data_IF_587415968828
#
_entry.id   IF_587415968828
#
_cell.length_a   1.000
_cell.length_b   1.000
_cell.length_c   1.000
_cell.angle_alpha   90.00
_cell.angle_beta   90.00
_cell.angle_gamma   90.00
#
_symmetry.space_group_name_H-M   'P 1'
#
loop_
_entity.id
_entity.type
_entity.pdbx_description
1 polymer ?
#
# COMPACT_ATOMS: atom_id res chain seq x y z
N UNK A 1 13.51 -4.15 -6.47
CA UNK A 1 14.60 -5.31 -5.70
C UNK A 1 15.37 -4.74 -4.60
N UNK A 2 14.32 -3.64 -4.30
CA UNK A 2 14.96 -3.00 -2.87
C UNK A 2 14.25 -3.33 -1.69
N UNK A 3 15.56 -3.07 -0.64
CA UNK A 3 14.89 -3.63 0.29
C UNK A 3 14.55 -2.53 1.27
N UNK A 4 13.56 -2.28 2.25
CA UNK A 4 14.12 -1.41 3.49
C UNK A 4 15.40 -1.23 4.31
N UNK A 5 15.75 -0.36 4.26
CA UNK A 5 17.33 0.14 5.42
C UNK A 5 17.13 -1.03 6.30
N UNK A 6 18.29 -1.79 6.53
CA UNK A 6 18.25 -2.98 7.72
C UNK A 6 18.11 -3.85 6.99
N UNK A 7 17.87 -4.35 5.91
CA UNK A 7 17.44 -5.37 5.26
C UNK A 7 18.15 -5.24 3.86
N UNK A 8 19.31 -6.57 3.30
CA UNK A 8 19.74 -7.18 2.49
C UNK A 8 19.06 -7.95 1.72
N UNK A 9 18.91 -7.67 0.10
CA UNK A 9 18.07 -8.98 -0.77
C UNK A 9 18.49 -10.11 -0.73
N UNK A 10 18.07 -11.20 -0.22
CA UNK A 10 18.54 -12.65 -1.04
C UNK A 10 18.15 -13.23 -2.49
N UNK A 11 18.77 -12.52 -3.39
CA UNK A 11 18.65 -13.46 -4.50
C UNK A 11 18.47 -14.70 -4.66
N UNK A 12 18.35 -15.85 -3.81
CA UNK A 12 17.65 -17.07 -4.01
C UNK A 12 16.68 -17.20 -3.26
N UNK A 13 16.43 -17.03 -2.18
CA UNK A 13 15.25 -16.87 -1.52
C UNK A 13 14.02 -15.70 -2.00
N UNK A 14 14.46 -14.73 -2.74
CA UNK A 14 13.50 -14.23 -3.54
C UNK A 14 12.77 -12.76 -2.12
N UNK A 15 13.66 -12.91 -0.52
CA UNK A 15 12.94 -12.22 0.17
C UNK A 15 14.14 -11.28 0.75
N UNK A 16 13.69 -10.16 1.64
CA UNK A 16 14.23 -9.53 1.92
C UNK A 16 14.91 -9.77 3.83
N UNK A 17 16.30 -9.87 4.16
CA UNK A 17 16.62 -10.22 5.55
C UNK A 17 17.63 -9.61 5.97
N UNK A 18 16.75 -9.77 7.08
CA UNK A 18 17.59 -8.36 7.90
C UNK A 18 19.12 -9.09 8.22
N UNK A 19 19.58 -7.64 8.40
CA UNK A 19 21.29 -7.55 8.61
C UNK A 19 21.60 -7.63 10.09
N UNK A 20 22.79 -8.00 10.21
CA UNK A 20 22.95 -7.95 11.53
C UNK A 20 24.16 -7.03 11.71
N UNK A 21 23.33 -5.70 12.28
CA UNK A 21 24.70 -4.80 12.42
C UNK A 21 25.72 -5.18 13.82
N UNK A 22 25.47 -5.80 14.51
CA UNK A 22 26.05 -6.00 15.84
C UNK A 22 27.13 -6.67 15.29
N UNK A 23 27.10 -7.73 14.45
CA UNK A 23 28.46 -8.44 13.51
C UNK A 23 29.01 -7.64 12.83
N UNK A 24 28.28 -6.65 12.09
CA UNK A 24 29.37 -5.39 10.89
C UNK A 24 30.19 -4.20 11.45
N UNK A 25 29.21 -4.08 12.72
CA UNK A 25 29.74 -2.32 13.30
C UNK A 25 30.44 -3.04 14.56
N UNK A 26 31.28 -2.93 14.82
CA UNK A 26 32.72 -2.88 15.57
C UNK A 26 32.28 -1.80 17.04
N UNK A 27 31.98 -1.98 17.76
CA UNK A 27 31.38 -1.23 18.70
C UNK A 27 30.24 -0.74 18.71
N UNK A 28 29.43 -1.07 17.54
CA UNK A 28 28.27 0.02 17.34
C UNK A 28 26.83 0.57 18.57
N UNK A 29 27.52 -0.03 20.03
CA UNK A 29 26.61 0.56 21.26
C UNK A 29 28.35 1.43 21.98
N UNK A 30 27.85 2.56 22.20
CA UNK A 30 28.80 3.67 23.28
C UNK A 30 28.49 3.52 24.41
N UNK A 31 29.55 3.26 25.25
CA UNK A 31 29.49 3.56 26.45
C UNK A 31 29.40 2.24 27.78
N UNK A 32 30.07 1.42 27.45
CA UNK A 32 29.94 -0.24 28.15
C UNK A 32 28.58 -0.89 27.70
N UNK A 33 27.41 -0.30 26.77
CA UNK A 33 26.09 -0.91 26.73
C UNK A 33 26.56 -2.01 25.58
N UNK A 34 25.82 -3.42 25.79
CA UNK A 34 25.23 -5.08 24.59
C UNK A 34 24.74 -4.65 23.27
N UNK A 35 25.21 -4.67 22.50
CA UNK A 35 24.29 -4.81 21.23
C UNK A 35 23.79 -5.66 21.02
N UNK A 36 22.57 -5.81 20.51
CA UNK A 36 21.44 -7.03 20.20
C UNK A 36 20.85 -7.00 18.46
N UNK A 37 21.00 -7.71 17.92
CA UNK A 37 20.51 -7.74 16.79
C UNK A 37 19.02 -7.52 16.71
N UNK A 38 18.33 -6.84 16.42
CA UNK A 38 16.68 -6.51 16.24
C UNK A 38 16.02 -6.61 14.92
N UNK A 39 15.06 -7.06 14.46
CA UNK A 39 14.27 -6.30 12.99
C UNK A 39 14.47 -5.46 12.64
N UNK A 40 15.19 -5.23 11.65
CA UNK A 40 15.47 -3.38 10.43
C UNK A 40 16.53 -2.64 11.83
N UNK A 41 17.15 -3.41 12.35
CA UNK A 41 18.40 -2.41 13.11
C UNK A 41 19.37 -3.34 14.17
N UNK A 42 19.70 -2.63 15.06
CA UNK A 42 20.07 -2.80 16.38
C UNK A 42 19.77 -2.56 17.75
N UNK A 43 19.60 -3.17 19.09
CA UNK A 43 19.29 -2.46 20.24
C UNK A 43 20.50 -2.37 20.98
N UNK A 44 20.64 -0.78 22.06
CA UNK A 44 22.19 -1.06 22.75
C UNK A 44 21.13 -1.31 24.46
N UNK A 45 21.93 -1.97 24.92
CA UNK A 45 21.03 -2.49 26.36
C UNK A 45 22.37 -2.30 27.53
N UNK A 46 21.70 -1.76 28.39
CA UNK A 46 23.14 -2.15 29.75
C UNK A 46 23.57 -3.62 30.34
N UNK A 47 24.97 -3.50 30.68
CA UNK A 47 25.02 -5.64 30.55
C UNK A 47 24.16 -6.11 31.47
N UNK A 48 23.58 -5.57 32.52
CA UNK A 48 22.42 -6.14 33.27
C UNK A 48 20.83 -6.46 32.63
N UNK A 49 20.89 -5.85 31.68
CA UNK A 49 19.63 -6.11 31.04
C UNK A 49 19.13 -7.61 30.41
N UNK A 50 18.32 -8.50 31.09
CA UNK A 50 17.72 -9.11 30.81
C UNK A 50 16.72 -9.08 29.54
N UNK A 51 16.86 -9.77 28.71
CA UNK A 51 15.92 -9.85 27.25
C UNK A 51 15.19 -11.14 27.87
N UNK A 52 13.68 -10.70 28.29
CA UNK A 52 12.62 -11.60 28.75
C UNK A 52 12.17 -11.80 26.88
N UNK A 53 12.83 -12.88 26.27
CA UNK A 53 12.04 -13.29 25.56
C UNK A 53 10.46 -14.42 25.22
N UNK A 54 9.42 -13.03 24.96
CA UNK A 54 8.20 -13.95 25.00
C UNK A 54 8.48 -15.35 24.01
N UNK A 55 8.71 -16.02 24.07
CA UNK A 55 8.39 -17.25 23.82
C UNK A 55 6.85 -17.17 22.82
N UNK A 56 6.94 -16.32 21.69
CA UNK A 56 5.56 -15.58 21.34
C UNK A 56 6.09 -14.30 20.85
N UNK A 57 5.90 -13.73 19.78
CA UNK A 57 5.07 -13.93 18.47
C UNK A 57 6.27 -14.36 17.37
N UNK A 58 6.02 -15.80 16.91
CA UNK A 58 6.11 -16.45 15.43
C UNK A 58 4.93 -16.74 15.44
N UNK A 59 3.50 -16.42 14.65
CA UNK A 59 2.87 -17.47 14.24
C UNK A 59 3.01 -18.87 13.93
N UNK A 60 2.72 -19.06 15.52
CA UNK A 60 2.77 -20.86 15.47
C UNK A 60 1.48 -21.08 14.25
N UNK A 61 1.97 -21.92 12.96
CA UNK A 61 1.07 -22.70 12.61
C UNK A 61 0.35 -23.76 13.21
N UNK A 62 -1.18 -24.05 13.26
CA UNK A 62 -1.41 -24.88 14.21
C UNK A 62 -1.19 -26.31 14.06
N UNK A 63 -0.35 -27.01 15.13
CA UNK A 63 0.18 -28.42 15.02
C UNK A 63 -0.67 -28.97 15.79
N UNK A 64 -1.19 -30.05 15.58
CA UNK A 64 -2.34 -30.96 15.81
C UNK A 64 -2.00 -31.41 17.39
N UNK A 65 -2.69 -31.39 18.30
CA UNK A 65 -3.40 -32.12 19.01
C UNK A 65 -3.12 -33.66 19.28
N UNK A 66 -2.19 -34.57 19.69
CA UNK A 66 -1.95 -36.08 19.98
C UNK A 66 -2.65 -36.49 21.51
N UNK A 67 -3.44 -37.52 21.03
CA UNK A 67 -4.28 -38.03 22.46
C UNK A 67 -4.01 -38.30 23.53
N UNK A 68 -4.39 -38.38 24.79
CA UNK A 68 -4.74 -39.82 24.83
C UNK A 68 -6.12 -40.38 25.49
N UNK A 69 -5.85 -42.03 25.42
CA UNK A 69 -6.67 -42.83 26.43
C UNK A 69 -7.65 -43.48 26.54
N UNK A 70 -8.53 -44.61 25.74
CA UNK A 70 -9.36 -45.41 26.22
C UNK A 70 -9.88 -45.37 27.89
N UNK A 71 -10.76 -46.24 28.08
CA UNK A 71 -11.48 -47.82 27.08
C UNK A 71 -13.03 -47.86 26.74
N UNK A 72 -13.55 -49.03 26.96
CA UNK A 72 -13.49 -50.46 26.19
C UNK A 72 -13.99 -51.13 24.90
N UNK A 73 -13.90 -52.04 24.14
CA UNK A 73 -13.60 -53.68 23.76
C UNK A 73 -15.48 -53.69 24.03
N UNK A 74 -15.63 -54.48 22.81
CA UNK A 74 -15.59 -55.42 21.99
C UNK A 74 -16.61 -56.36 21.53
N UNK A 75 -16.91 -57.46 20.80
CA UNK A 75 -16.15 -57.93 19.46
C UNK A 75 -16.71 -58.17 17.99
N UNK A 76 -15.84 -58.20 17.39
CA UNK A 76 -16.07 -59.48 15.74
C UNK A 76 -15.86 -58.35 14.40
N UNK A 77 -15.42 -59.16 13.67
CA UNK A 77 -14.19 -60.54 13.88
C UNK A 77 -13.46 -60.76 12.89
N UNK A 78 -12.33 -61.57 13.35
CA UNK A 78 -11.01 -61.18 12.85
C UNK A 78 -10.77 -61.95 11.70
N UNK A 79 -9.89 -61.81 11.00
CA UNK A 79 -9.49 -61.67 9.04
C UNK A 79 -9.83 -62.66 8.53
N UNK A 80 -10.18 -62.68 7.27
CA UNK A 80 -9.53 -63.63 6.11
C UNK A 80 -8.88 -64.43 6.46
N UNK A 81 -9.18 -65.78 5.58
CA UNK A 81 -8.56 -66.85 4.27
C UNK A 81 -7.71 -67.80 4.97
N UNK A 82 -8.48 -69.06 5.32
CA UNK A 82 -7.16 -69.99 4.25
C UNK A 82 -8.00 -70.98 3.57
N UNK A 83 -7.63 -71.33 2.33
CA UNK A 83 -7.80 -71.75 1.52
C UNK A 83 -7.67 -73.62 1.90
N UNK A 84 -8.38 -74.61 1.64
CA UNK A 84 -8.03 -75.55 0.53
C UNK A 84 -9.18 -76.85 0.85
N UNK A 85 -9.23 -77.05 -1.22
CA UNK A 85 -10.30 -78.26 -1.16
C UNK A 85 -10.74 -79.18 -0.26
N UNK A 86 -12.16 -80.27 -1.06
CA UNK A 86 -11.74 -81.37 -1.38
C UNK A 86 -13.49 -81.79 -1.49
N UNK A 87 -13.89 -82.32 -2.47
CA UNK A 87 -15.32 -82.89 -2.87
C UNK A 87 -15.27 -84.35 -2.52
N UNK A 88 -16.53 -85.53 -2.62
CA UNK A 88 -18.15 -85.28 -2.48
C UNK A 88 -18.52 -86.23 -1.43
N UNK A 89 -19.63 -86.64 -1.02
CA UNK A 89 -19.99 -87.66 0.17
C UNK A 89 -21.89 -87.36 -0.45
N UNK A 90 -22.72 -88.75 -1.03
CA UNK A 90 -24.03 -88.95 -0.87
C UNK A 90 -24.52 -89.05 -0.24
N UNK A 91 -26.02 -88.39 0.13
CA UNK A 91 -27.34 -88.83 -0.39
C UNK A 91 -28.42 -88.75 0.41
N UNK A 92 -29.66 -88.87 0.09
CA UNK A 92 -30.60 -88.97 -0.35
C UNK A 92 -32.25 -88.09 0.23
N UNK A 93 -32.44 -87.68 -0.20
CA UNK A 93 -34.61 -87.36 0.63
C UNK A 93 -34.83 -86.29 0.24
N UNK A 94 -36.53 -86.63 -0.67
CA UNK A 94 -37.03 -85.22 -1.19
C UNK A 94 -38.52 -85.53 -0.40
N UNK A 95 -38.87 -84.46 -0.25
CA UNK A 95 -40.42 -84.02 -0.38
C UNK A 95 -40.80 -82.55 0.16
N UNK A 96 -41.19 -81.22 -0.55
CA UNK A 96 -42.28 -81.05 -1.23
C UNK A 96 -43.27 -80.43 -0.46
N UNK A 97 -44.24 -79.51 -0.40
CA UNK A 97 -45.26 -79.21 -0.71
C UNK A 97 -45.30 -77.53 -1.38
N UNK A 98 -46.14 -76.51 -1.73
CA UNK A 98 -47.39 -77.01 -2.52
C UNK A 98 -47.93 -75.29 -2.80
N UNK A 99 -47.81 -75.05 -3.96
CA UNK A 99 -48.70 -73.80 -4.58
C UNK A 99 -48.38 -73.55 -5.98
N UNK A 100 -48.98 -74.48 -6.73
CA UNK A 100 -49.29 -73.96 -8.63
C UNK A 100 -51.18 -74.36 -8.20
N UNK A 101 -52.03 -73.12 -8.11
CA UNK A 101 -52.83 -73.46 -7.95
C UNK A 101 -54.17 -74.20 -9.57
N UNK A 102 -54.41 -75.10 -9.84
CA UNK A 102 -54.95 -75.22 -10.96
C UNK A 102 -56.32 -74.36 -11.33
N UNK A 103 -56.61 -74.20 -12.41
CA UNK A 103 -58.03 -73.53 -13.34
C UNK A 103 -58.16 -74.73 -14.33
N UNK A 104 -59.00 -75.71 -14.42
CA UNK A 104 -59.55 -76.43 -15.95
C UNK A 104 -60.41 -75.25 -16.52
N UNK A 105 -59.90 -75.17 -18.20
CA UNK A 105 -60.48 -74.36 -18.63
C UNK A 105 -62.29 -74.40 -18.70
N UNK A 106 -62.79 -72.85 -19.58
CA UNK A 106 -64.39 -73.51 -18.97
C UNK A 106 -64.95 -74.61 -19.85
N UNK A 107 -65.70 -75.42 -19.19
CA UNK A 107 -66.49 -76.86 -19.68
C UNK A 107 -65.95 -77.63 -18.96
N UNK A 108 -64.98 -77.85 -17.96
CA UNK A 108 -64.62 -79.07 -17.34
C UNK A 108 -64.53 -78.71 -15.74
N UNK A 109 -64.77 -79.10 -14.82
CA UNK A 109 -64.81 -79.77 -13.41
C UNK A 109 -64.31 -80.03 -12.60
N UNK A 110 -63.39 -79.62 -11.66
CA UNK A 110 -62.08 -80.55 -10.86
C UNK A 110 -62.90 -81.11 -9.67
N UNK A 111 -62.16 -82.72 -9.90
CA UNK A 111 -62.44 -83.42 -8.82
C UNK A 111 -61.49 -83.21 -7.71
N UNK A 112 -62.44 -84.14 -6.44
CA UNK A 112 -61.95 -84.86 -5.41
C UNK A 112 -60.31 -84.52 -5.41
N UNK A 113 -59.56 -85.38 -6.26
CA UNK A 113 -57.47 -85.99 -6.33
C UNK A 113 -57.29 -85.10 -7.61
N UNK A 114 -57.91 -83.69 -7.70
CA UNK A 114 -56.66 -82.65 -8.52
C UNK A 114 -57.18 -82.65 -10.13
N UNK A 115 -57.45 -83.69 -10.35
CA UNK A 115 -58.14 -84.23 -11.93
C UNK A 115 -59.41 -83.70 -12.76
N UNK A 116 -58.78 -82.86 -14.27
CA UNK A 116 -59.96 -82.31 -14.97
C UNK A 116 -60.53 -83.68 -15.67
N UNK A 117 -61.49 -83.85 -15.61
CA UNK A 117 -62.71 -84.51 -16.31
C UNK A 117 -63.74 -84.30 -18.01
N UNK A 118 -63.90 -84.34 -18.67
CA UNK A 118 -64.55 -83.55 -19.71
C UNK A 118 -65.56 -84.84 -20.04
N UNK A 119 -67.22 -84.01 -20.64
CA UNK A 119 -67.92 -84.73 -21.51
C UNK A 119 -67.28 -85.66 -22.92
N UNK A 120 -67.51 -86.92 -22.74
CA UNK A 120 -67.59 -87.68 -24.24
C UNK A 120 -68.41 -86.95 -25.13
N UNK A 121 -67.67 -86.78 -26.51
CA UNK A 121 -67.92 -87.14 -28.07
C UNK A 121 -67.09 -86.92 -29.07
N UNK A 122 -67.09 -86.99 -30.50
CA UNK A 122 -65.70 -87.24 -30.91
C UNK A 122 -65.87 -85.88 -31.91
N UNK A 123 -64.54 -85.40 -32.80
CA UNK A 123 -64.10 -85.45 -34.03
C UNK A 123 -62.61 -85.47 -34.11
N UNK A 124 -62.36 -85.65 -34.68
CA UNK A 124 -60.24 -86.05 -35.22
C UNK A 124 -60.16 -85.34 -35.87
N UNK A 125 -58.80 -84.57 -35.31
CA UNK A 125 -58.15 -82.98 -35.88
C UNK A 125 -57.07 -83.36 -35.14
N UNK A 126 -55.60 -83.77 -36.17
CA UNK A 126 -54.13 -83.84 -35.75
C UNK A 126 -53.51 -82.36 -35.17
N UNK A 127 -53.32 -82.53 -34.08
CA UNK A 127 -52.10 -81.40 -32.76
C UNK A 127 -51.24 -81.35 -33.63
N UNK A 128 -50.82 -80.11 -34.40
CA UNK A 128 -49.77 -79.27 -34.46
C UNK A 128 -50.50 -77.76 -34.56
N UNK A 129 -50.51 -77.31 -33.57
CA UNK A 129 -51.23 -76.12 -33.44
C UNK A 129 -51.76 -75.27 -32.28
N UNK A 130 -51.57 -75.68 -30.83
CA UNK A 130 -51.78 -74.86 -29.85
C UNK A 130 -50.81 -74.12 -29.61
N UNK A 131 -51.38 -72.82 -30.12
CA UNK A 131 -49.91 -71.52 -29.50
C UNK A 131 -51.13 -71.45 -28.73
N UNK A 132 -50.61 -71.44 -27.01
CA UNK A 132 -50.58 -71.01 -25.94
C UNK A 132 -49.79 -70.15 -26.02
N UNK A 133 -50.44 -68.48 -26.19
CA UNK A 133 -49.77 -67.41 -26.15
C UNK A 133 -49.60 -67.08 -24.72
N UNK A 134 -48.62 -67.29 -23.88
CA UNK A 134 -48.55 -67.11 -22.43
C UNK A 134 -49.20 -65.68 -22.06
N UNK A 135 -49.51 -65.54 -21.55
CA UNK A 135 -50.20 -63.79 -21.68
C UNK A 135 -49.49 -63.45 -20.40
N UNK A 136 -49.03 -62.46 -20.18
CA UNK A 136 -48.46 -61.86 -18.80
C UNK A 136 -49.58 -61.23 -18.09
N UNK A 137 -49.71 -61.49 -16.88
CA UNK A 137 -50.83 -61.06 -15.98
C UNK A 137 -49.80 -59.67 -15.62
N UNK A 138 -50.32 -58.46 -16.07
CA UNK A 138 -49.48 -57.64 -15.89
C UNK A 138 -50.05 -57.19 -14.12
N UNK A 139 -49.04 -57.34 -12.93
CA UNK A 139 -50.02 -57.59 -11.75
C UNK A 139 -49.30 -56.24 -10.73
N UNK A 140 -48.84 -55.26 -11.81
CA UNK A 140 -48.87 -53.52 -11.25
C UNK A 140 -50.07 -53.00 -11.63
N UNK A 141 -50.71 -53.08 -12.22
CA UNK A 141 -51.88 -52.38 -12.76
C UNK A 141 -53.10 -53.14 -12.79
N UNK A 142 -53.26 -54.40 -12.08
CA UNK A 142 -54.11 -55.01 -11.55
C UNK A 142 -53.89 -55.36 -9.67
N UNK A 143 -53.18 -54.29 -9.34
CA UNK A 143 -53.30 -54.18 -7.75
C UNK A 143 -52.63 -55.65 -7.37
N UNK A 144 -51.76 -56.33 -7.82
CA UNK A 144 -51.75 -57.78 -6.88
C UNK A 144 -50.43 -57.96 -6.98
N UNK A 145 -49.34 -56.60 -6.62
CA UNK A 145 -48.27 -56.69 -6.04
C UNK A 145 -48.04 -56.79 -4.93
N UNK A 146 -46.47 -56.97 -4.29
CA UNK A 146 -46.25 -56.56 -2.91
C UNK A 146 -45.86 -55.33 -2.76
N UNK A 147 -45.03 -54.91 -3.56
CA UNK A 147 -44.26 -53.17 -3.41
C UNK A 147 -44.82 -52.30 -2.57
N UNK A 148 -43.61 -51.93 -1.55
CA UNK A 148 -44.15 -50.90 -0.32
C UNK A 148 -44.88 -49.63 -0.97
N UNK A 149 -45.22 -48.73 -0.42
CA UNK A 149 -45.38 -47.33 -1.07
C UNK A 149 -44.73 -46.45 -1.84
N UNK A 150 -42.83 -46.80 -1.18
CA UNK A 150 -42.22 -45.58 -1.80
C UNK A 150 -41.44 -46.50 -2.96
N UNK A 151 -42.21 -48.03 -3.33
CA UNK A 151 -41.17 -48.51 -4.50
C UNK A 151 -42.60 -48.38 -5.81
N UNK A 152 -41.73 -48.24 -7.19
CA UNK A 152 -42.49 -48.04 -8.37
C UNK A 152 -42.56 -49.46 -8.99
N UNK A 153 -43.63 -49.92 -9.18
CA UNK A 153 -43.89 -51.55 -9.64
C UNK A 153 -43.68 -51.71 -11.17
N UNK A 154 -42.38 -52.62 -11.39
CA UNK A 154 -42.61 -52.98 -12.96
C UNK A 154 -42.81 -54.27 -13.87
N UNK A 155 -43.61 -54.02 -14.47
CA UNK A 155 -43.76 -55.68 -14.78
C UNK A 155 -43.29 -56.38 -15.96
N UNK A 156 -43.07 -57.65 -15.35
CA UNK A 156 -41.98 -58.23 -16.16
C UNK A 156 -42.63 -59.55 -16.61
N UNK A 157 -42.22 -60.34 -17.66
CA UNK A 157 -42.84 -61.81 -18.13
C UNK A 157 -42.95 -62.76 -16.77
N UNK A 158 -44.10 -62.91 -16.82
CA UNK A 158 -44.18 -64.16 -15.86
C UNK A 158 -43.68 -63.59 -14.20
N UNK A 159 -43.81 -61.91 -13.75
CA UNK A 159 -43.62 -61.90 -12.53
C UNK A 159 -43.46 -59.90 -12.52
N UNK A 160 -43.25 -59.44 -11.39
CA UNK A 160 -43.11 -57.97 -11.16
C UNK A 160 -42.01 -57.81 -10.47
N UNK A 161 -41.45 -56.86 -10.88
CA UNK A 161 -40.37 -56.15 -9.86
C UNK A 161 -40.39 -55.11 -9.50
N UNK A 162 -40.28 -54.80 -7.87
CA UNK A 162 -40.20 -53.78 -6.96
C UNK A 162 -38.88 -52.70 -6.97
N UNK A 163 -38.64 -51.43 -7.62
CA UNK A 163 -37.73 -50.88 -7.20
C UNK A 163 -38.01 -49.68 -6.44
N UNK A 164 -36.95 -49.13 -5.92
CA UNK A 164 -37.14 -47.75 -5.09
C UNK A 164 -37.38 -46.64 -6.21
N UNK A 165 -38.33 -45.33 -5.65
CA UNK A 165 -38.25 -44.60 -6.29
C UNK A 165 -36.74 -43.78 -7.00
N UNK A 166 -36.94 -43.00 -8.34
CA UNK A 166 -35.44 -42.52 -8.37
C UNK A 166 -34.70 -41.62 -7.36
N UNK A 167 -33.36 -41.81 -7.08
CA UNK A 167 -33.05 -41.25 -6.03
C UNK A 167 -32.89 -41.87 -4.52
N UNK A 168 -33.40 -42.57 -4.15
CA UNK A 168 -33.68 -43.80 -3.57
C UNK A 168 -32.97 -45.32 -3.58
N UNK A 169 -32.42 -45.93 -2.30
CA UNK A 169 -31.56 -47.06 -2.48
C UNK A 169 -32.33 -48.33 -1.72
N UNK A 170 -32.23 -49.39 -1.94
CA UNK A 170 -32.90 -50.26 -1.34
C UNK A 170 -32.25 -50.57 -0.09
N UNK A 171 -32.74 -50.47 1.37
CA UNK A 171 -31.86 -50.55 2.18
C UNK A 171 -32.75 -52.13 3.57
N UNK A 172 -32.38 -53.24 3.37
CA UNK A 172 -33.64 -54.34 3.79
C UNK A 172 -34.72 -54.32 2.52
N UNK A 173 -36.05 -54.14 3.38
CA UNK A 173 -37.05 -54.25 2.57
C UNK A 173 -37.42 -52.32 2.69
N UNK A 174 -36.81 -51.73 3.21
CA UNK A 174 -37.03 -49.71 3.30
C UNK A 174 -36.38 -49.26 2.17
N UNK A 175 -36.92 -48.30 1.34
CA UNK A 175 -36.06 -47.54 0.22
C UNK A 175 -35.49 -46.43 1.36
N UNK A 176 -34.46 -45.83 1.22
CA UNK A 176 -33.80 -44.98 2.31
C UNK A 176 -33.25 -43.93 1.04
N UNK A 177 -33.12 -42.92 1.37
CA UNK A 177 -32.85 -41.47 0.38
C UNK A 177 -30.96 -41.89 0.11
N UNK A 178 -30.93 -42.15 -1.23
CA UNK A 178 -29.31 -41.91 -1.49
C UNK A 178 -28.47 -40.47 -1.32
N UNK A 179 -27.63 -41.33 -0.63
CA UNK A 179 -26.65 -39.79 -0.21
C UNK A 179 -25.55 -40.09 -1.32
N UNK A 180 -25.77 -38.84 -2.51
CA UNK A 180 -25.42 -38.87 -3.44
C UNK A 180 -24.29 -37.91 -2.92
N UNK A 181 -24.22 -37.33 -1.77
CA UNK A 181 -22.89 -36.56 -1.36
C UNK A 181 -21.77 -37.43 -0.44
N UNK A 182 -21.83 -38.71 -0.22
CA UNK A 182 -20.81 -39.10 -0.21
C UNK A 182 -19.77 -39.75 -0.59
N UNK A 183 -20.44 -39.53 -2.29
CA UNK A 183 -19.27 -39.80 -3.21
C UNK A 183 -18.51 -38.65 -3.75
N UNK A 184 -17.22 -38.38 -3.79
CA UNK A 184 -16.14 -37.12 -3.20
C UNK A 184 -15.96 -36.60 -4.61
N UNK A 185 -16.90 -36.69 -6.24
CA UNK A 185 -16.68 -36.07 -7.01
C UNK A 185 -18.01 -35.45 -7.64
N UNK A 186 -18.85 -35.41 -7.17
CA UNK A 186 -20.73 -35.12 -7.29
C UNK A 186 -20.67 -33.14 -7.64
N UNK A 187 -19.60 -32.42 -6.26
CA UNK A 187 -20.06 -31.73 -6.75
C UNK A 187 -18.31 -30.96 -6.87
N UNK A 188 -18.69 -29.41 -7.02
CA UNK A 188 -16.71 -29.03 -7.31
C UNK A 188 -16.73 -28.32 -6.02
N UNK A 189 -17.93 -28.11 -5.28
CA UNK A 189 -17.58 -27.31 -3.62
C UNK A 189 -18.47 -28.36 -2.47
N UNK A 190 -19.78 -27.29 -2.50
CA UNK A 190 -20.39 -28.13 -1.35
C UNK A 190 -21.25 -28.65 -2.04
N UNK A 191 -21.23 -30.06 -1.30
CA UNK A 191 -23.01 -30.65 -1.93
C UNK A 191 -23.91 -30.83 -0.90
N UNK A 192 -25.09 -30.71 -0.90
CA UNK A 192 -26.68 -30.42 -0.15
C UNK A 192 -27.31 -32.06 -0.64
N UNK A 193 -27.11 -32.68 0.52
CA UNK A 193 -28.04 -34.21 0.21
C UNK A 193 -29.82 -33.54 0.27
N UNK A 194 -30.59 -34.02 -0.21
CA UNK A 194 -32.23 -33.69 -0.16
C UNK A 194 -33.11 -35.02 -0.57
N UNK A 195 -34.44 -34.78 -0.18
CA UNK A 195 -34.74 -36.66 0.32
C UNK A 195 -34.99 -36.30 -1.65
N UNK A 196 -34.52 -37.87 -2.19
CA UNK A 196 -34.90 -38.05 -3.77
C UNK A 196 -34.07 -37.61 -4.46
N UNK A 197 -32.77 -36.58 -4.23
CA UNK A 197 -31.94 -35.62 -4.65
C UNK A 197 -30.87 -34.67 -4.56
N UNK A 198 -29.86 -34.50 -4.58
CA UNK A 198 -29.16 -33.28 -4.48
C UNK A 198 -29.18 -32.29 -4.81
N UNK A 199 -28.30 -31.04 -4.44
CA UNK A 199 -27.81 -29.94 -5.18
C UNK A 199 -26.30 -29.25 -4.84
N UNK A 200 -25.78 -28.56 -5.64
CA UNK A 200 -24.41 -28.36 -5.36
C UNK A 200 -24.23 -26.47 -4.91
N UNK A 201 -23.90 -26.16 -4.13
CA UNK A 201 -23.68 -24.64 -3.43
C UNK A 201 -22.14 -24.63 -3.80
N UNK A 202 -22.04 -23.33 -4.03
CA UNK A 202 -20.28 -22.87 -4.79
C UNK A 202 -20.27 -21.58 -3.29
N UNK A 203 -18.73 -21.88 -2.95
CA UNK A 203 -18.68 -20.81 -2.08
C UNK A 203 -18.58 -19.12 -2.31
N UNK A 204 -18.70 -18.41 -1.95
CA UNK A 204 -18.61 -17.26 -1.76
C UNK A 204 -17.24 -16.92 -3.00
N UNK A 205 -17.86 -16.28 -3.76
CA UNK A 205 -16.80 -15.46 -5.17
C UNK A 205 -16.77 -16.45 -6.00
N UNK A 206 -17.94 -17.32 -6.16
CA UNK A 206 -18.26 -18.36 -7.78
C UNK A 206 -19.78 -18.30 -7.53
N UNK A 207 -20.19 -18.65 -8.83
CA UNK A 207 -21.51 -19.19 -9.29
C UNK A 207 -21.48 -20.29 -10.09
N UNK A 208 -22.72 -20.75 -9.71
CA UNK A 208 -23.03 -22.22 -10.25
C UNK A 208 -22.78 -22.14 -11.64
N UNK A 209 -21.91 -22.84 -12.18
CA UNK A 209 -22.47 -23.04 -13.88
C UNK A 209 -23.43 -23.72 -14.65
N UNK A 210 -23.43 -23.77 -15.84
CA UNK A 210 -24.44 -24.45 -16.57
C UNK A 210 -25.23 -26.20 -16.01
N UNK A 211 -23.78 -26.68 -16.25
CA UNK A 211 -24.04 -28.14 -15.18
C UNK A 211 -24.46 -28.86 -14.26
N UNK A 212 -24.94 -27.63 -13.08
CA UNK A 212 -25.22 -27.13 -11.81
C UNK A 212 -24.59 -28.24 -11.34
N UNK A 213 -22.92 -28.31 -11.76
CA UNK A 213 -21.98 -29.29 -10.57
C UNK A 213 -21.25 -28.22 -10.42
N UNK A 214 -20.46 -27.81 -11.54
CA UNK A 214 -19.02 -26.92 -11.33
C UNK A 214 -19.00 -25.38 -10.82
N UNK A 215 -18.25 -25.21 -10.30
CA UNK A 215 -18.15 -23.59 -9.54
C UNK A 215 -16.96 -22.76 -10.86
N UNK A 216 -17.63 -21.50 -11.06
CA UNK A 216 -16.94 -20.49 -11.73
C UNK A 216 -17.01 -19.24 -10.93
N UNK A 217 -15.36 -18.81 -11.51
CA UNK A 217 -15.37 -17.51 -10.31
C UNK A 217 -16.26 -16.60 -10.76
N UNK A 218 -16.72 -15.76 -10.10
CA UNK A 218 -17.41 -14.43 -10.31
C UNK A 218 -16.59 -13.24 -10.69
N UNK A 219 -16.66 -12.20 -11.61
CA UNK A 219 -15.50 -11.42 -11.64
C UNK A 219 -16.28 -10.26 -11.28
N UNK A 220 -15.96 -9.96 -9.97
CA UNK A 220 -16.68 -8.70 -9.68
C UNK A 220 -16.54 -7.24 -10.18
N UNK A 221 -15.19 -7.22 -10.40
CA UNK A 221 -14.81 -6.14 -11.36
C UNK A 221 -15.54 -6.02 -12.70
N UNK A 222 -16.27 -6.90 -13.02
CA UNK A 222 -17.20 -7.03 -14.08
C UNK A 222 -18.65 -6.52 -13.84
N UNK A 223 -19.03 -7.60 -12.66
CA UNK A 223 -20.01 -7.49 -11.99
C UNK A 223 -20.56 -5.96 -10.99
N UNK A 224 -20.02 -6.29 -10.39
CA UNK A 224 -20.43 -5.00 -9.21
C UNK A 224 -19.17 -3.71 -9.11
N UNK A 225 -18.12 -3.56 -10.02
CA UNK A 225 -17.18 -2.63 -9.57
C UNK A 225 -17.08 -2.27 -8.62
N UNK A 226 -16.46 -2.78 -7.52
CA UNK A 226 -16.40 -2.53 -5.63
C UNK A 226 -15.06 -1.75 -5.56
N UNK A 227 -14.41 -1.54 -6.60
CA UNK A 227 -13.30 -0.66 -6.03
C UNK A 227 -13.53 0.81 -6.12
N UNK A 228 -12.62 1.79 -5.53
CA UNK A 228 -12.67 3.09 -6.21
C UNK A 228 -11.78 3.67 -7.51
N UNK A 229 -10.93 2.91 -7.43
CA UNK A 229 -9.83 3.24 -8.52
C UNK A 229 -9.78 1.57 -9.61
N UNK A 230 -8.51 1.21 -9.31
CA UNK A 230 -8.27 -0.46 -10.12
C UNK A 230 -9.14 -1.09 -9.56
N UNK A 231 -9.56 -2.54 -10.20
CA UNK A 231 -10.09 -3.50 -9.79
C UNK A 231 -9.51 -4.74 -10.21
N UNK A 232 -8.88 -5.65 -9.84
CA UNK A 232 -8.24 -6.79 -10.33
C UNK A 232 -8.94 -8.08 -9.54
N UNK A 233 -9.70 -9.06 -10.62
CA UNK A 233 -9.98 -10.07 -10.65
C UNK A 233 -9.09 -11.22 -10.28
N UNK A 234 -9.40 -11.70 -9.27
CA UNK A 234 -8.70 -12.96 -8.58
C UNK A 234 -9.57 -14.02 -8.92
N UNK A 235 -9.33 -15.35 -8.39
CA UNK A 235 -9.90 -16.91 -8.26
C UNK A 235 -10.50 -16.90 -6.75
N UNK A 236 -11.84 -16.75 -7.09
CA UNK A 236 -12.48 -16.76 -5.56
C UNK A 236 -12.71 -15.12 -4.97
N UNK A 237 -12.24 -13.71 -5.48
CA UNK A 237 -11.99 -12.94 -4.89
C UNK A 237 -11.63 -11.76 -6.07
N UNK A 238 -11.47 -10.46 -5.26
CA UNK A 238 -10.97 -9.73 -6.27
C UNK A 238 -10.03 -8.47 -4.96
N UNK A 239 -8.79 -7.99 -5.46
CA UNK A 239 -8.22 -6.76 -4.91
C UNK A 239 -8.38 -5.20 -5.48
N UNK A 240 -8.24 -4.71 -4.92
CA UNK A 240 -8.43 -3.12 -5.16
C UNK A 240 -7.20 -2.51 -5.15
N UNK A 241 -6.84 -1.70 -6.07
CA UNK A 241 -5.45 -1.18 -6.17
C UNK A 241 -5.92 0.56 -6.63
N UNK A 242 -5.40 1.36 -5.58
CA UNK A 242 -5.10 2.24 -5.28
C UNK A 242 -4.38 3.31 -6.62
N UNK A 243 -4.82 4.76 -7.28
CA UNK A 243 -3.37 5.36 -8.12
C UNK A 243 -2.74 5.64 -7.27
N UNK A 244 -1.71 6.26 -7.81
CA UNK A 244 -0.47 6.65 -7.41
C UNK A 244 -1.07 8.09 -6.15
N UNK A 245 -0.73 8.32 -5.19
CA UNK A 245 -0.96 9.12 -4.16
C UNK A 245 -1.93 8.75 -3.57
N UNK A 246 -2.33 7.65 -3.87
CA UNK A 246 -3.64 7.24 -2.62
C UNK A 246 -2.82 5.86 -2.18
N UNK A 247 -3.63 5.42 -0.86
CA UNK A 247 -3.22 4.23 -0.27
C UNK A 247 -4.71 3.74 0.09
N UNK A 248 -4.91 2.43 -0.12
CA UNK A 248 -5.67 1.53 -0.19
C UNK A 248 -6.17 1.78 1.35
N UNK A 249 -7.46 1.94 1.60
CA UNK A 249 -8.27 2.85 3.26
C UNK A 249 -8.51 1.32 3.75
N UNK A 250 -8.96 1.06 5.42
CA UNK A 250 -9.13 -0.41 5.89
C UNK A 250 -10.40 -1.08 5.07
N UNK A 251 -11.26 -0.78 4.69
CA UNK A 251 -12.39 -1.05 4.01
C UNK A 251 -12.07 -2.32 2.77
N UNK A 252 -10.37 -2.22 2.07
CA UNK A 252 -10.04 -3.01 1.18
C UNK A 252 -10.62 -2.24 -0.71
N UNK A 253 -11.48 -1.46 -0.23
CA UNK A 253 -12.28 -1.06 -1.79
C UNK A 253 -12.09 0.71 -1.54
N UNK A 254 -11.70 0.88 -0.92
CA UNK A 254 -12.13 3.00 -0.96
C UNK A 254 -10.39 3.49 -0.95
N UNK A 255 -10.02 4.59 -1.64
CA UNK A 255 -8.88 4.60 -1.72
C UNK A 255 -9.09 6.28 -1.04
N UNK A 256 -7.63 6.38 -0.15
CA UNK A 256 -7.17 7.83 0.79
C UNK A 256 -6.23 8.19 0.15
N UNK A 257 -6.54 9.63 -0.16
CA UNK A 257 -5.02 10.70 -0.12
C UNK A 257 -4.04 10.38 0.71
N UNK A 258 -2.92 10.23 -0.02
CA UNK A 258 -1.72 10.60 1.03
C UNK A 258 -1.40 11.51 0.98
N UNK A 259 -1.68 12.27 2.54
CA UNK A 259 -1.01 13.66 2.58
C UNK A 259 0.54 13.70 2.92
N UNK A 260 0.90 13.76 1.75
CA UNK A 260 2.50 14.25 1.51
C UNK A 260 3.16 15.64 2.27
N UNK A 261 2.33 16.22 3.16
CA UNK A 261 2.64 17.64 3.68
C UNK A 261 2.94 17.02 5.08
N UNK A 262 1.82 16.05 5.41
CA UNK A 262 2.19 15.79 6.50
C UNK A 262 3.14 14.10 6.76
N UNK A 263 3.41 13.81 6.15
CA UNK A 263 4.31 12.30 5.92
C UNK A 263 5.80 13.38 5.83
N UNK A 264 5.78 14.36 5.15
CA UNK A 264 7.43 15.30 4.89
C UNK A 264 7.23 16.81 5.09
N UNK A 265 7.57 17.48 5.78
CA UNK A 265 7.07 18.88 6.52
C UNK A 265 8.20 19.00 5.60
N UNK A 266 9.40 18.74 5.41
CA UNK A 266 10.92 19.63 4.69
C UNK A 266 10.34 19.50 3.05
N UNK A 267 9.24 18.76 2.87
CA UNK A 267 9.33 18.67 1.41
C UNK A 267 9.40 20.00 0.52
N UNK A 268 8.73 20.91 0.87
CA UNK A 268 8.75 22.19 0.14
C UNK A 268 9.76 23.06 0.65
N UNK A 269 10.37 23.75 -0.13
CA UNK A 269 11.39 24.82 0.90
C UNK A 269 10.44 25.98 1.57
N UNK A 270 9.11 26.16 1.31
CA UNK A 270 8.61 27.47 2.18
C UNK A 270 6.95 26.65 2.26
N UNK A 271 6.26 26.46 1.42
CA UNK A 271 4.75 26.11 2.40
C UNK A 271 4.01 24.58 1.17
N UNK A 272 3.92 23.57 1.66
CA UNK A 272 3.42 22.83 1.09
C UNK A 272 1.61 22.49 1.24
N UNK A 273 1.09 22.39 -0.06
CA UNK A 273 -0.37 22.28 -0.33
C UNK A 273 -0.92 20.49 -0.70
N UNK A 274 -1.18 20.10 0.33
CA UNK A 274 -1.78 18.73 -0.39
C UNK A 274 -2.96 18.90 -1.24
N UNK A 275 -3.04 17.96 -2.40
CA UNK A 275 -3.89 17.62 -3.25
C UNK A 275 -4.67 16.28 -3.33
N UNK A 276 -5.54 16.08 -4.09
CA UNK A 276 -6.20 14.58 -4.11
C UNK A 276 -5.20 13.84 -5.48
N UNK A 277 -4.25 13.08 -4.88
CA UNK A 277 -3.09 12.34 -5.39
C UNK A 277 -1.42 12.64 -5.96
N UNK A 278 -1.69 14.02 -5.27
CA UNK A 278 -0.60 14.95 -5.47
C UNK A 278 -0.12 16.06 -4.69
N UNK A 279 0.79 16.56 -4.17
CA UNK A 279 0.80 17.58 -3.09
C UNK A 279 1.27 19.22 -3.90
N UNK A 280 1.56 20.40 -3.77
CA UNK A 280 1.63 21.59 -4.47
C UNK A 280 2.70 22.58 -3.80
N UNK A 281 3.79 22.68 -4.44
CA UNK A 281 4.27 23.97 -3.45
C UNK A 281 4.27 25.20 -3.63
N UNK A 282 4.24 26.62 -2.60
CA UNK A 282 3.85 27.58 -2.96
C UNK A 282 4.83 28.37 -2.51
N UNK A 283 5.26 29.32 -3.11
CA UNK A 283 5.73 30.67 -2.57
C UNK A 283 5.54 31.64 -1.95
N UNK A 284 6.05 32.46 -1.28
CA UNK A 284 6.00 33.72 -0.64
C UNK A 284 5.55 34.53 -1.80
N UNK A 285 5.25 35.99 -1.44
CA UNK A 285 5.29 36.78 -2.63
C UNK A 285 6.43 37.36 -2.78
N UNK A 286 7.13 37.51 -3.97
CA UNK A 286 8.06 38.19 -4.38
C UNK A 286 8.95 37.08 -4.79
N UNK A 287 7.95 35.97 -4.81
CA UNK A 287 9.04 34.91 -5.16
C UNK A 287 8.56 33.86 -6.41
N UNK A 288 9.21 32.93 -7.10
CA UNK A 288 8.49 32.01 -8.06
C UNK A 288 9.60 30.59 -7.75
N UNK A 289 8.31 29.86 -8.17
CA UNK A 289 8.72 28.24 -8.10
C UNK A 289 9.43 28.10 -9.27
N UNK A 290 11.01 27.33 -8.38
CA UNK A 290 11.83 27.08 -9.63
C UNK A 290 11.77 25.73 -9.26
N UNK A 291 11.61 24.56 -10.44
CA UNK A 291 11.11 23.23 -10.42
C UNK A 291 9.74 23.03 -10.19
N UNK A 292 10.03 22.19 -8.68
CA UNK A 292 9.01 21.70 -7.57
C UNK A 292 8.66 22.16 -6.42
N UNK A 293 9.92 22.33 -6.14
CA UNK A 293 9.82 22.28 -4.44
C UNK A 293 10.53 23.94 -4.00
N UNK A 294 11.41 24.52 -4.59
CA UNK A 294 12.31 25.53 -4.50
C UNK A 294 11.78 26.88 -5.05
N UNK A 295 12.22 27.59 -4.14
CA UNK A 295 11.51 29.15 -4.25
C UNK A 295 12.66 29.96 -5.14
N UNK A 296 12.47 30.89 -5.92
CA UNK A 296 13.66 31.68 -6.33
C UNK A 296 13.10 33.01 -6.25
N UNK A 297 13.94 33.82 -5.94
CA UNK A 297 13.90 35.75 -5.82
C UNK A 297 13.68 36.03 -7.47
N UNK A 298 12.16 36.71 -7.72
CA UNK A 298 11.57 37.23 -8.36
C UNK A 298 12.31 38.89 -9.13
N UNK A 299 13.37 38.87 -9.77
CA UNK A 299 13.85 39.99 -10.00
C UNK A 299 12.90 41.15 -10.58
N UNK A 300 11.98 41.86 -9.91
CA UNK A 300 11.46 42.92 -10.34
C UNK A 300 11.77 44.06 -11.53
N UNK A 301 12.81 44.54 -10.62
CA UNK A 301 14.06 45.58 -11.90
C UNK A 301 14.21 44.59 -13.35
N UNK A 302 13.89 43.36 -13.64
CA UNK A 302 14.26 42.89 -14.84
C UNK A 302 12.68 42.98 -15.66
N UNK A 303 11.86 42.44 -14.64
CA UNK A 303 10.14 42.13 -15.15
C UNK A 303 9.65 43.42 -15.41
N UNK A 304 9.34 43.70 -13.83
CA UNK A 304 8.10 45.09 -13.60
C UNK A 304 8.54 45.44 -12.37
N UNK A 305 8.91 46.47 -12.47
CA UNK A 305 8.49 47.89 -11.26
C UNK A 305 8.09 49.10 -11.69
N UNK A 306 7.85 49.70 -10.28
CA UNK A 306 6.84 50.78 -10.41
C UNK A 306 7.94 52.09 -10.19
N UNK A 307 9.32 52.17 -10.36
CA UNK A 307 10.20 53.05 -9.98
C UNK A 307 9.97 53.88 -11.25
N UNK A 308 10.33 55.25 -11.21
CA UNK A 308 10.76 56.58 -11.80
C UNK A 308 11.58 56.55 -12.58
N UNK A 309 11.98 57.43 -13.92
CA UNK A 309 13.06 57.38 -14.72
C UNK A 309 13.97 57.93 -14.33
N UNK A 310 13.62 59.43 -12.55
CA UNK A 310 14.44 59.47 -11.92
C UNK A 310 14.90 58.97 -10.66
N UNK A 311 14.55 57.02 -10.56
CA UNK A 311 14.92 56.57 -9.46
C UNK A 311 15.68 55.01 -10.44
N UNK A 312 16.27 54.95 -9.63
CA UNK A 312 17.14 53.79 -9.98
C UNK A 312 16.59 52.36 -8.80
N UNK A 313 16.28 51.30 -10.19
CA UNK A 313 15.59 50.16 -9.34
C UNK A 313 16.83 48.99 -8.13
N UNK A 314 16.43 48.76 -7.77
CA UNK A 314 17.33 48.07 -6.86
C UNK A 314 16.67 46.51 -6.30
N UNK A 315 16.92 45.47 -6.71
CA UNK A 315 16.58 44.39 -6.32
C UNK A 315 17.03 43.44 -5.05
N UNK A 316 16.14 43.07 -4.44
CA UNK A 316 16.65 42.49 -3.29
C UNK A 316 15.75 41.23 -2.57
N UNK A 317 16.00 40.12 -2.14
CA UNK A 317 15.42 38.83 -1.75
C UNK A 317 14.61 39.33 -1.23
N UNK A 318 13.12 38.76 -2.25
CA UNK A 318 10.84 39.26 -1.93
C UNK A 318 10.85 40.64 -2.40
N UNK A 319 11.53 41.49 -2.83
CA UNK A 319 11.19 42.51 -3.52
C UNK A 319 11.83 43.37 -3.93
N UNK A 320 11.27 44.84 -4.35
CA UNK A 320 12.85 45.78 -5.45
C UNK A 320 12.28 47.00 -4.46
N UNK A 321 13.32 47.40 -4.74
CA UNK A 321 12.91 49.74 -4.17
C UNK A 321 13.72 50.19 -4.92
N UNK A 322 13.14 51.18 -5.03
CA UNK A 322 13.21 52.96 -5.49
C UNK A 322 14.58 53.68 -5.21
N UNK A 323 15.36 53.75 -5.35
CA UNK A 323 16.37 54.69 -5.01
C UNK A 323 16.50 56.07 -5.87
N UNK A 324 16.34 57.68 -5.64
CA UNK A 324 16.61 58.54 -6.56
C UNK A 324 18.19 58.48 -7.31
N UNK A 325 17.73 58.29 -8.18
CA UNK A 325 19.19 59.00 -9.50
C UNK A 325 19.55 60.28 -8.98
N UNK A 326 20.99 60.71 -8.11
CA UNK A 326 21.20 61.74 -7.81
C UNK A 326 21.57 61.84 -6.44
N UNK A 327 21.26 60.91 -5.27
CA UNK A 327 21.18 61.26 -4.13
C UNK A 327 22.30 62.15 -3.52
N UNK A 328 23.17 62.69 -4.19
CA UNK A 328 24.41 63.71 -3.92
C UNK A 328 23.56 65.03 -2.88
N UNK A 329 23.61 64.77 -1.62
CA UNK A 329 23.52 66.24 -0.55
C UNK A 329 24.10 67.15 -1.17
N UNK A 330 23.20 68.77 -0.99
CA UNK A 330 24.32 69.30 -1.26
C UNK A 330 25.22 70.04 0.02
N UNK A 331 26.90 69.87 -0.41
CA UNK A 331 26.75 70.30 -1.66
C UNK A 331 28.22 69.71 -2.34
N UNK A 332 27.66 68.36 -2.42
CA UNK A 332 28.22 67.43 -2.82
C UNK A 332 27.51 67.61 -4.79
N UNK A 333 28.45 67.41 -5.35
CA UNK A 333 28.53 67.10 -7.06
C UNK A 333 28.55 65.86 -7.85
N UNK A 334 27.72 65.05 -8.08
CA UNK A 334 28.16 63.56 -8.41
C UNK A 334 28.65 63.56 -9.77
N UNK A 335 30.08 62.74 -9.90
CA UNK A 335 31.38 62.77 -10.83
C UNK A 335 31.06 61.81 -11.81
N UNK A 336 31.22 61.35 -13.14
CA UNK A 336 30.94 60.24 -13.46
C UNK A 336 31.21 59.16 -13.38
N UNK A 337 32.10 58.91 -12.49
CA UNK A 337 32.39 57.88 -11.66
C UNK A 337 31.00 57.51 -10.53
N UNK A 338 29.97 58.04 -10.50
CA UNK A 338 29.09 58.24 -9.74
C UNK A 338 29.28 57.83 -8.04
N UNK A 339 30.72 58.90 -7.71
CA UNK A 339 30.79 59.37 -6.62
C UNK A 339 30.43 60.71 -6.36
N UNK A 340 29.76 60.91 -5.41
CA UNK A 340 29.45 62.39 -4.49
C UNK A 340 30.86 63.22 -4.53
N UNK A 341 31.44 64.95 -5.67
CA UNK A 341 32.65 64.81 -5.21
C UNK A 341 32.43 66.45 -4.28
N UNK A 342 33.00 67.08 -3.06
CA UNK A 342 32.39 68.30 -3.14
C UNK A 342 33.22 69.06 -3.92
N UNK A 343 32.82 70.29 -4.33
CA UNK A 343 33.14 71.51 -4.92
C UNK A 343 33.88 72.50 -4.10
N UNK A 344 34.72 73.24 -4.63
CA UNK A 344 35.64 74.12 -4.31
C UNK A 344 35.18 75.25 -3.25
N UNK A 345 33.79 75.46 -3.31
CA UNK A 345 33.00 76.48 -2.51
C UNK A 345 33.73 76.33 -1.09
N UNK A 346 33.20 77.10 -0.27
CA UNK A 346 33.38 77.00 1.49
C UNK A 346 32.72 76.37 2.12
N UNK A 347 31.67 75.74 1.78
CA UNK A 347 30.29 74.69 2.33
C UNK A 347 31.42 73.50 2.93
N UNK A 348 31.98 73.09 2.07
CA UNK A 348 32.55 71.84 2.35
C UNK A 348 33.31 71.39 3.84
N UNK A 349 33.76 72.57 4.30
CA UNK A 349 34.36 72.45 5.77
C UNK A 349 34.14 71.85 6.84
N UNK A 350 35.23 70.58 6.81
CA UNK A 350 34.29 69.68 8.14
C UNK A 350 33.65 68.57 7.61
N UNK A 351 33.57 68.23 6.08
CA UNK A 351 32.62 67.04 5.65
C UNK A 351 34.11 66.28 5.11
N UNK A 352 33.50 65.32 4.25
CA UNK A 352 34.35 65.00 3.70
C UNK A 352 34.68 64.97 2.00
N UNK A 353 35.58 64.58 1.39
CA UNK A 353 36.03 65.33 0.10
C UNK A 353 35.17 64.20 -0.94
N UNK A 354 34.71 63.39 -0.50
CA UNK A 354 33.98 62.71 -1.54
C UNK A 354 33.23 61.45 -0.30
N UNK A 355 31.90 60.89 -1.20
CA UNK A 355 30.90 60.37 -0.68
C UNK A 355 30.26 59.55 -2.09
N UNK A 356 30.33 57.99 -1.42
CA UNK A 356 29.90 57.15 -2.68
C UNK A 356 29.32 56.44 -1.67
N UNK A 357 27.87 55.84 -2.71
CA UNK A 357 26.63 55.26 -1.97
C UNK A 357 26.78 53.92 -2.29
N UNK A 358 26.34 53.55 -2.04
CA UNK A 358 26.40 51.52 -2.26
C UNK A 358 25.36 50.83 -1.84
N UNK A 359 24.92 49.87 -2.09
CA UNK A 359 23.55 49.21 -2.03
C UNK A 359 24.01 47.64 -1.57
N UNK A 360 23.60 46.65 -0.52
CA UNK A 360 23.94 45.26 -0.33
C UNK A 360 22.05 45.01 0.16
N UNK A 361 22.39 43.57 -0.64
CA UNK A 361 21.16 42.90 0.18
C UNK A 361 22.10 41.37 0.94
N UNK A 362 21.26 41.29 1.78
CA UNK A 362 21.43 40.02 3.08
C UNK A 362 20.58 39.33 3.15
N UNK A 363 20.72 38.26 3.27
CA UNK A 363 19.49 37.04 3.82
C UNK A 363 19.54 36.87 5.35
N UNK A 364 18.49 36.70 6.09
CA UNK A 364 18.33 37.01 7.23
C UNK A 364 18.82 35.52 8.01
N UNK A 365 18.95 34.51 7.33
CA UNK A 365 19.28 33.33 7.67
C UNK A 365 20.85 33.40 7.85
N UNK A 366 21.66 34.25 7.58
CA UNK A 366 23.16 34.46 7.89
C UNK A 366 23.33 34.23 9.35
N UNK A 367 23.24 33.06 10.16
CA UNK A 367 24.12 32.68 11.50
C UNK A 367 25.33 33.05 11.73
N UNK A 368 25.54 34.56 12.88
CA UNK A 368 26.90 34.79 13.38
C UNK A 368 28.12 34.72 12.10
N UNK A 369 29.30 35.61 12.95
CA UNK A 369 29.99 36.94 11.92
C UNK A 369 30.14 37.01 10.84
N UNK A 370 29.00 37.31 9.93
CA UNK A 370 29.70 37.26 8.28
C UNK A 370 30.38 38.38 8.20
N UNK A 371 31.37 38.30 7.47
CA UNK A 371 32.66 39.47 6.56
C UNK A 371 31.55 39.69 5.85
N UNK A 372 30.66 40.95 5.72
CA UNK A 372 29.83 41.11 4.79
C UNK A 372 30.23 42.29 3.99
N UNK A 373 31.37 43.43 4.68
CA UNK A 373 31.70 44.34 3.53
C UNK A 373 32.86 44.12 3.52
N UNK A 374 34.22 44.32 3.14
CA UNK A 374 35.49 44.74 2.72
C UNK A 374 35.44 46.39 2.17
N UNK A 375 36.01 47.35 3.23
CA UNK A 375 36.43 48.70 2.52
C UNK A 375 38.36 48.21 2.50
N UNK A 376 38.45 49.09 1.15
CA UNK A 376 40.13 49.25 0.71
C UNK A 376 40.65 50.37 0.28
N UNK A 377 41.79 51.05 0.97
CA UNK A 377 42.22 52.53 0.19
C UNK A 377 43.11 51.74 -0.91
N UNK A 378 42.98 52.41 -1.89
CA UNK A 378 43.33 52.85 -2.74
C UNK A 378 45.20 53.37 -3.19
N UNK A 379 45.36 54.15 -1.86
CA UNK A 379 46.81 54.84 -1.65
C UNK A 379 47.56 53.58 -0.83
N UNK A 380 48.76 53.38 -1.26
CA UNK A 380 49.42 52.65 -1.27
C UNK A 380 51.09 52.73 -0.41
N UNK A 381 50.97 54.04 -0.62
CA UNK A 381 51.86 55.00 -0.53
C UNK A 381 52.54 54.83 1.08
N UNK A 382 54.20 54.71 1.25
CA UNK A 382 54.83 54.23 2.59
C UNK A 382 54.69 55.36 3.24
N UNK A 383 53.99 56.81 3.23
CA UNK A 383 53.77 57.66 4.11
C UNK A 383 52.39 57.82 4.34
N UNK A 384 51.86 57.03 4.06
CA UNK A 384 50.34 57.14 4.52
C UNK A 384 49.49 56.42 5.61
N UNK A 385 48.73 57.02 6.17
CA UNK A 385 47.88 56.27 7.32
C UNK A 385 46.67 56.07 7.01
N UNK A 386 46.03 55.02 7.11
CA UNK A 386 44.54 54.35 6.98
C UNK A 386 43.97 54.90 7.62
N UNK A 387 43.02 55.22 8.19
CA UNK A 387 41.75 54.87 9.80
C UNK A 387 40.77 54.34 9.50
N UNK A 388 40.11 53.81 9.63
CA UNK A 388 38.65 53.41 9.47
C UNK A 388 37.70 53.52 10.60
N UNK A 389 36.27 53.99 10.46
CA UNK A 389 35.54 54.15 11.32
C UNK A 389 34.03 53.82 11.00
N UNK A 390 33.11 53.68 11.50
CA UNK A 390 32.33 53.94 11.55
C UNK A 390 31.39 55.25 12.04
N UNK A 391 30.86 55.70 11.15
CA UNK A 391 30.05 57.60 11.62
C UNK A 391 29.21 57.73 11.75
N UNK A 392 28.03 56.86 11.56
CA UNK A 392 26.79 57.02 11.83
C UNK A 392 25.68 55.45 11.35
N UNK A 393 24.57 55.30 11.57
CA UNK A 393 24.03 54.08 11.65
C UNK A 393 24.43 52.83 11.97
N UNK A 394 25.02 52.78 13.30
CA UNK A 394 25.69 51.88 14.24
C UNK A 394 24.38 52.30 15.70
N UNK A 395 24.11 52.95 15.86
CA UNK A 395 23.41 53.27 16.87
C UNK A 395 22.48 51.64 17.83
N UNK A 396 22.52 50.79 17.11
CA UNK A 396 22.25 49.61 18.06
C UNK A 396 23.23 48.70 18.78
N UNK A 397 24.52 48.66 17.89
CA UNK A 397 25.50 48.18 17.36
C UNK A 397 25.52 46.59 17.05
N UNK A 398 24.51 46.78 15.70
CA UNK A 398 24.19 45.63 14.97
C UNK A 398 25.76 45.19 13.65
N UNK A 399 26.78 46.34 13.63
CA UNK A 399 28.03 45.90 13.42
C UNK A 399 28.92 46.64 14.27
N UNK A 400 30.13 45.89 13.63
CA UNK A 400 31.71 46.47 14.32
C UNK A 400 32.71 46.51 12.79
N UNK A 401 34.00 47.45 13.16
CA UNK A 401 34.75 47.45 12.39
C UNK A 401 36.05 46.39 12.58
N UNK A 402 36.43 45.20 11.95
CA UNK A 402 37.66 44.83 12.33
C UNK A 402 38.54 45.06 11.18
N UNK A 403 39.82 45.82 11.82
CA UNK A 403 40.82 45.91 10.71
C UNK A 403 41.41 44.51 10.24
N UNK A 404 41.29 44.52 8.94
CA UNK A 404 41.87 43.39 8.36
C UNK A 404 43.95 43.87 8.00
N UNK A 405 44.04 44.79 7.46
CA UNK A 405 45.34 45.60 7.03
C UNK A 405 45.68 47.10 7.38
N UNK A 406 46.60 47.21 7.14
CA UNK A 406 46.98 48.74 7.04
C UNK A 406 46.13 49.86 5.81
N UNK A 407 45.57 49.14 5.12
CA UNK A 407 44.67 49.40 4.07
C UNK A 407 43.72 49.60 3.86
N UNK A 408 43.10 47.92 4.43
CA UNK A 408 41.43 47.21 4.35
C UNK A 408 41.34 47.21 6.21
N UNK A 409 39.51 47.37 5.87
CA UNK A 409 38.73 47.06 7.08
C UNK A 409 38.12 46.41 6.67
N UNK A 410 37.02 45.23 7.42
CA UNK A 410 35.81 44.68 7.61
C UNK A 410 34.67 45.05 7.83
N UNK A 411 33.48 45.20 7.57
CA UNK A 411 32.23 45.59 8.47
C UNK A 411 32.15 43.68 8.36
N UNK A 412 31.74 43.67 9.61
CA UNK A 412 31.32 42.35 10.66
C UNK A 412 29.73 42.85 11.28
N UNK A 413 28.86 41.85 11.00
CA UNK A 413 28.03 41.29 12.02
C UNK A 413 28.08 40.88 13.61
N UNK A 414 27.50 41.42 14.58
CA UNK A 414 27.47 41.43 15.53
C UNK A 414 26.74 40.53 16.61
N UNK A 415 25.40 40.23 15.25
CA UNK A 415 24.40 39.41 15.29
C UNK A 415 23.40 39.81 14.32
N UNK A 416 22.95 37.86 13.88
CA UNK A 416 22.31 37.89 12.90
C UNK A 416 21.07 39.03 12.59
N UNK A 417 20.77 39.47 11.15
CA UNK A 417 19.41 40.63 10.82
C UNK A 417 18.70 39.85 10.70
N UNK A 418 17.36 40.38 11.55
CA UNK A 418 16.15 39.67 11.45
C UNK A 418 15.43 40.79 10.79
N UNK A 419 15.12 40.31 9.23
CA UNK A 419 13.91 41.05 8.33
C UNK A 419 12.63 41.19 8.69
N UNK A 420 12.05 41.85 8.01
CA UNK A 420 12.56 43.17 7.03
C UNK A 420 13.15 44.39 7.61
N UNK A 421 14.78 45.07 7.13
CA UNK A 421 15.16 45.54 8.01
C UNK A 421 16.00 46.35 6.65
N UNK A 422 15.66 47.52 6.81
CA UNK A 422 16.56 48.63 5.80
C UNK A 422 17.57 49.18 6.78
N UNK A 423 19.09 49.04 7.00
CA UNK A 423 20.22 49.69 7.34
C UNK A 423 20.88 50.83 6.27
N UNK A 424 21.37 51.89 6.93
CA UNK A 424 22.23 52.88 6.60
C UNK A 424 23.35 52.98 6.99
N UNK A 425 24.19 52.07 7.24
CA UNK A 425 25.59 52.52 7.71
C UNK A 425 26.74 53.17 6.95
N UNK A 426 27.31 54.99 7.79
CA UNK A 426 28.42 55.28 6.88
C UNK A 426 29.35 54.98 7.19
N UNK A 427 30.44 54.94 6.77
CA UNK A 427 31.81 54.25 6.88
C UNK A 427 32.56 55.01 6.49
N UNK A 428 33.58 55.38 7.18
CA UNK A 428 34.59 57.14 7.02
C UNK A 428 35.90 55.99 7.26
N UNK A 429 36.61 56.57 5.70
CA UNK A 429 38.26 56.29 5.55
C UNK A 429 39.02 57.22 5.58
N UNK A 430 39.75 57.77 6.77
CA UNK A 430 40.53 58.93 6.97
C UNK A 430 42.03 58.61 6.71
N UNK A 431 42.53 58.99 5.59
CA UNK A 431 43.79 58.96 5.09
C UNK A 431 44.67 60.52 5.29
N UNK A 432 45.62 59.60 6.59
CA UNK A 432 46.21 60.83 6.78
C UNK A 432 48.34 61.11 6.12
N UNK A 433 48.44 62.04 5.46
CA UNK A 433 49.69 62.23 4.84
C UNK A 433 50.48 62.70 5.89
N UNK A 434 51.86 61.50 6.56
CA UNK A 434 52.73 62.09 7.33
C UNK A 434 53.30 63.14 6.97
N UNK A 435 53.94 63.31 6.02
CA UNK A 435 54.98 63.83 5.53
C UNK A 435 54.44 65.24 5.01
N UNK A 436 53.75 65.59 4.13
CA UNK A 436 52.66 67.11 3.79
C UNK A 436 51.59 67.25 4.89
N UNK A 437 51.27 66.75 6.00
CA UNK A 437 50.87 67.07 6.90
C UNK A 437 49.39 67.76 6.56
N UNK A 438 48.74 66.55 5.85
CA UNK A 438 46.94 66.89 5.52
C UNK A 438 46.61 65.88 5.74
N UNK A 439 45.10 65.77 6.07
CA UNK A 439 43.93 64.82 6.14
C UNK A 439 43.05 64.87 5.15
N UNK A 440 42.85 63.58 4.32
CA UNK A 440 41.46 63.62 3.60
C UNK A 440 40.61 62.89 3.74
N UNK A 441 39.87 62.85 4.15
CA UNK A 441 38.33 62.07 4.49
C UNK A 441 37.58 61.42 2.95
N UNK A 442 36.77 60.43 2.98
CA UNK A 442 36.19 59.86 2.11
C UNK A 442 34.95 58.59 2.84
N UNK A 443 33.78 59.45 2.39
CA UNK A 443 32.72 59.09 3.60
C UNK A 443 32.30 57.52 2.18
N UNK A 444 31.54 56.22 2.69
CA UNK A 444 30.72 55.35 2.17
C UNK A 444 30.00 55.57 3.00
N UNK A 445 28.34 55.38 2.21
CA UNK A 445 27.32 55.11 2.86
C UNK A 445 26.71 54.06 2.01
N UNK A 446 26.49 53.03 3.09
CA UNK A 446 26.34 51.36 2.58
C UNK A 446 24.79 51.22 3.26
N UNK A 447 23.93 51.17 2.38
CA UNK A 447 22.52 50.64 2.93
C UNK A 447 22.68 49.67 2.41
N UNK A 448 22.12 48.47 3.15
CA UNK A 448 21.83 47.28 3.66
C UNK A 448 20.36 46.64 3.71
N UNK A 449 19.78 46.41 2.62
CA UNK A 449 18.48 45.32 2.66
C UNK A 449 18.53 44.23 3.20
N UNK A 450 17.82 43.91 3.82
CA UNK A 450 17.40 42.48 4.72
C UNK A 450 16.40 42.28 4.19
N UNK A 451 16.21 41.39 3.07
CA UNK A 451 14.80 40.64 2.84
C UNK A 451 13.79 40.74 3.77
N UNK A 452 12.79 40.67 3.47
CA UNK A 452 11.38 40.19 4.59
C UNK A 452 11.95 38.60 5.36
N UNK A 453 12.40 37.86 4.93
CA UNK A 453 12.69 36.43 5.14
C UNK A 453 13.44 36.02 4.11
N UNK A 454 14.64 35.16 4.72
CA UNK A 454 15.33 34.19 3.91
C UNK A 454 14.90 32.65 4.91
N UNK A 455 14.84 32.19 4.21
CA UNK A 455 14.17 30.58 5.02
C UNK A 455 15.73 30.14 4.91
#
# INVERSE_FOLDING_TARGET
RQCTDGYEYDPVRQVCKDIDECAIVADACKGGMKCVNHFGGYLCLPQNAQIFVSSGDEPSQPAEPSAPANPPQSPGQGQSEVQTHVQPGRGPGRRVSSSRILRCTPGFILDEQNYCRGHSYPIATPLTSCFCAFVDIDECTRGRHTCSADQICYNTRGSFLCQCQPGYQKNGDQCVDRDECLLSHYCMHRCVNTPGSYYCECNSGYRLASNNHSCVDVNECQVSQPCEHQCHNLIGSFICQCNRGFELAPDSVSCIDIDECAYSPYMCQYACINTPGEYSCTCPDGYQLQGTRMCQDINECETSHECTEEEMCWNYYGGYRCYPRNPCEDPYVRTSENRCVCQPTTACRGGPQSIVYKYMSIHSDRTVPADIFQIQATNIYPNTHNTFRIRAGNEKGEFFLRRSSNVSAMLVLTKSLEGPLELIVDLEMITHHTVANYRTSSLLRLTIIVGPYAF
#
